data_IF_452891282499
#
_entry.id   IF_452891282499
#
_cell.length_a   1.000
_cell.length_b   1.000
_cell.length_c   1.000
_cell.angle_alpha   90.00
_cell.angle_beta   90.00
_cell.angle_gamma   90.00
#
_symmetry.space_group_name_H-M   'P 1'
#
loop_
_entity.id
_entity.type
_entity.pdbx_description
1 polymer ?
#
# COMPACT_ATOMS: atom_id res chain seq x y z
N UNK A 1 7.88 7.72 -5.02
CA UNK A 1 8.46 5.86 -4.72
C UNK A 1 9.49 5.96 -5.13
N UNK A 2 10.30 5.65 -6.56
CA UNK A 2 11.35 5.82 -7.09
C UNK A 2 12.73 6.68 -6.50
N UNK A 3 12.31 8.06 -6.52
CA UNK A 3 12.90 8.77 -6.27
C UNK A 3 13.47 8.72 -4.23
N UNK A 4 12.47 8.35 -3.84
CA UNK A 4 12.38 8.19 -2.35
C UNK A 4 13.17 6.88 -2.30
N UNK A 5 13.26 5.69 -2.83
CA UNK A 5 14.27 4.91 -2.95
C UNK A 5 15.66 5.37 -3.07
N UNK A 6 15.64 6.34 -3.79
CA UNK A 6 17.13 6.37 -4.39
C UNK A 6 17.81 7.56 -3.53
N UNK A 7 17.25 7.83 -2.19
CA UNK A 7 17.54 8.71 -1.63
C UNK A 7 17.97 10.45 -1.61
N UNK A 8 17.41 10.48 -3.15
CA UNK A 8 17.41 11.72 -3.87
C UNK A 8 16.36 12.68 -2.91
N UNK A 9 16.15 14.14 -3.38
CA UNK A 9 15.19 13.96 -2.16
C UNK A 9 13.91 13.82 -2.82
N UNK A 10 13.00 13.48 -1.03
CA UNK A 10 11.67 13.03 -1.69
C UNK A 10 11.08 14.49 -1.74
N UNK A 11 9.71 14.04 -2.85
CA UNK A 11 8.55 14.33 -2.71
C UNK A 11 8.08 15.58 -1.72
N UNK A 12 8.12 15.07 -0.17
CA UNK A 12 7.87 15.47 1.01
C UNK A 12 8.63 16.35 1.52
N UNK A 13 9.53 16.31 0.81
CA UNK A 13 10.77 17.72 1.65
C UNK A 13 11.08 19.00 0.50
N UNK A 14 9.99 19.37 -0.30
CA UNK A 14 9.78 19.60 -1.50
C UNK A 14 8.36 20.19 -1.91
N UNK A 15 7.87 21.02 -1.20
CA UNK A 15 6.89 21.94 -1.14
C UNK A 15 7.52 23.08 -2.37
N UNK A 16 9.06 23.22 -2.49
CA UNK A 16 9.15 24.00 -3.41
C UNK A 16 10.24 23.40 -4.63
N UNK A 17 10.55 22.28 -4.62
CA UNK A 17 10.98 21.14 -5.65
C UNK A 17 10.74 20.72 -6.58
N UNK A 18 9.55 20.37 -6.42
CA UNK A 18 9.08 19.30 -7.58
C UNK A 18 7.86 19.93 -8.31
N UNK A 19 7.72 20.85 -9.08
CA UNK A 19 6.88 21.24 -10.12
C UNK A 19 6.63 20.00 -10.96
N UNK A 20 5.46 19.70 -11.06
CA UNK A 20 4.69 18.57 -11.50
C UNK A 20 4.36 19.29 -12.56
N UNK A 21 4.95 19.77 -14.42
CA UNK A 21 3.80 19.88 -15.66
C UNK A 21 3.12 18.88 -15.79
N UNK A 22 1.50 18.61 -15.61
CA UNK A 22 1.02 17.99 -16.39
C UNK A 22 0.77 18.42 -17.55
N UNK A 23 0.90 17.55 -19.12
CA UNK A 23 0.44 17.38 -20.14
C UNK A 23 -0.52 16.50 -20.17
N UNK A 24 -2.12 16.81 -20.07
CA UNK A 24 -3.23 16.09 -20.56
C UNK A 24 -3.12 16.05 -21.68
N UNK A 25 -2.74 14.82 -22.33
CA UNK A 25 -2.84 14.12 -23.80
C UNK A 25 -3.48 12.48 -23.49
N UNK A 26 -4.22 12.10 -23.51
CA UNK A 26 -4.33 10.57 -23.17
C UNK A 26 -4.40 10.31 -24.43
N UNK A 27 -2.87 8.99 -24.28
CA UNK A 27 -3.41 7.93 -25.61
C UNK A 27 -3.60 6.93 -25.44
N UNK A 28 -5.26 6.84 -25.88
CA UNK A 28 -6.08 5.67 -26.00
C UNK A 28 -5.20 5.37 -27.59
N UNK A 29 -5.33 3.97 -27.75
CA UNK A 29 -4.66 3.24 -28.67
C UNK A 29 -5.82 3.94 -30.53
N UNK A 30 -5.21 4.63 -30.95
CA UNK A 30 -6.30 4.97 -32.22
C UNK A 30 -5.07 5.19 -33.03
N UNK A 31 -5.49 4.42 -34.26
CA UNK A 31 -4.24 4.29 -35.46
C UNK A 31 -3.93 5.76 -35.77
N UNK A 32 -2.12 5.85 -35.84
CA UNK A 32 -1.38 7.36 -35.78
C UNK A 32 -1.93 7.96 -36.48
N UNK A 33 -3.18 9.14 -36.45
CA UNK A 33 -4.06 9.98 -36.52
C UNK A 33 -3.59 11.46 -35.65
N UNK A 34 -2.65 12.08 -36.16
CA UNK A 34 -2.36 13.64 -35.71
C UNK A 34 -2.89 13.95 -34.66
N UNK A 35 -2.35 14.04 -33.80
CA UNK A 35 -2.20 14.54 -32.39
C UNK A 35 -2.30 15.70 -32.63
N UNK A 36 -3.87 16.27 -31.62
CA UNK A 36 -3.98 18.03 -31.93
C UNK A 36 -2.70 19.09 -32.12
N UNK A 37 -2.90 19.74 -32.55
CA UNK A 37 -2.09 21.56 -33.22
C UNK A 37 -2.20 21.93 -32.01
N UNK A 38 -2.55 21.99 -31.04
CA UNK A 38 -2.40 22.83 -29.64
C UNK A 38 -2.89 21.71 -28.58
N UNK A 39 -2.01 22.66 -27.41
CA UNK A 39 -1.56 22.08 -26.47
C UNK A 39 -2.12 23.46 -25.35
N UNK A 40 -2.54 22.92 -24.20
CA UNK A 40 -3.22 23.63 -22.76
C UNK A 40 -1.99 23.18 -21.85
N UNK A 41 -1.16 24.24 -21.00
CA UNK A 41 -0.03 24.16 -20.17
C UNK A 41 -0.97 23.99 -19.08
N UNK A 42 -1.18 23.74 -18.00
CA UNK A 42 -1.65 23.97 -16.64
C UNK A 42 -0.43 23.92 -15.51
N UNK A 43 -0.40 25.01 -14.99
CA UNK A 43 0.65 25.43 -13.70
C UNK A 43 0.05 25.32 -12.61
N UNK A 44 0.98 25.71 -11.60
CA UNK A 44 0.45 25.54 -9.61
C UNK A 44 -0.61 24.44 -9.69
N UNK A 45 0.40 23.42 -9.80
CA UNK A 45 -0.42 21.81 -8.88
C UNK A 45 0.43 21.54 -8.06
N UNK A 46 -0.13 21.48 -7.13
CA UNK A 46 0.51 21.15 -5.57
C UNK A 46 0.70 19.59 -5.12
N UNK A 47 -0.40 19.09 -5.91
CA UNK A 47 -0.69 17.57 -5.47
C UNK A 47 -1.15 16.45 -6.50
N UNK A 48 -1.17 15.64 -6.18
CA UNK A 48 -1.83 14.47 -7.33
C UNK A 48 -3.09 14.45 -7.73
N UNK A 49 -3.45 14.63 -6.26
CA UNK A 49 -4.91 15.13 -5.89
C UNK A 49 -5.74 16.19 -7.05
N UNK A 50 -4.68 17.68 -6.96
CA UNK A 50 -4.90 18.69 -7.92
C UNK A 50 -4.38 18.31 -9.23
N UNK A 51 -3.73 17.30 -9.73
CA UNK A 51 -3.22 17.38 -11.17
C UNK A 51 -4.23 16.26 -11.77
N UNK A 52 -5.14 15.43 -11.20
CA UNK A 52 -5.82 14.31 -11.37
C UNK A 52 -7.39 15.54 -11.44
N UNK A 53 -7.41 16.41 -10.27
CA UNK A 53 -8.95 17.38 -10.91
C UNK A 53 -8.47 18.66 -12.00
N UNK A 54 -7.56 19.08 -12.22
CA UNK A 54 -6.74 20.05 -13.10
C UNK A 54 -6.88 19.03 -15.15
N UNK A 55 -6.42 18.06 -15.16
CA UNK A 55 -6.78 16.94 -15.89
C UNK A 55 -8.16 16.97 -16.05
N UNK A 56 -9.53 16.40 -15.68
CA UNK A 56 -10.30 16.13 -15.27
C UNK A 56 -11.19 17.59 -15.83
N UNK A 57 -10.87 18.54 -15.44
CA UNK A 57 -11.45 19.60 -15.55
C UNK A 57 -11.50 20.30 -17.31
N UNK A 58 -9.95 20.09 -17.47
CA UNK A 58 -9.07 20.72 -18.68
C UNK A 58 -9.84 19.76 -19.59
N UNK A 59 -10.14 18.27 -19.83
CA UNK A 59 -10.74 17.30 -20.60
C UNK A 59 -12.51 17.78 -20.73
N UNK A 60 -13.01 18.02 -19.83
CA UNK A 60 -14.43 18.70 -19.88
C UNK A 60 -14.23 20.06 -20.62
N UNK A 61 -13.48 21.22 -19.95
CA UNK A 61 -13.73 22.44 -21.39
C UNK A 61 -13.07 21.84 -22.65
N UNK A 62 -12.15 21.12 -22.93
CA UNK A 62 -12.00 21.26 -23.81
C UNK A 62 -12.62 20.28 -24.98
N UNK A 63 -13.25 19.46 -24.29
CA UNK A 63 -14.74 18.48 -25.01
C UNK A 63 -15.82 20.10 -25.18
N UNK A 64 -16.18 20.37 -24.46
CA UNK A 64 -17.20 21.61 -24.59
C UNK A 64 -17.02 22.54 -25.94
N UNK A 65 -15.98 22.75 -25.96
CA UNK A 65 -15.24 23.85 -27.02
C UNK A 65 -15.62 23.07 -28.54
N UNK A 66 -14.90 21.56 -28.57
CA UNK A 66 -14.40 20.90 -29.52
C UNK A 66 -16.59 20.64 -30.56
N UNK A 67 -17.13 20.06 -29.16
CA UNK A 67 -18.55 19.77 -29.08
C UNK A 67 -19.10 21.50 -30.11
N UNK A 68 -19.19 22.61 -29.39
CA UNK A 68 -19.53 23.33 -29.99
C UNK A 68 -18.86 23.85 -31.07
N UNK A 69 -18.04 22.85 -32.14
CA UNK A 69 -16.98 23.82 -33.36
C UNK A 69 -15.60 24.31 -33.05
N UNK A 70 -15.58 25.17 -31.74
CA UNK A 70 -14.75 25.93 -31.56
C UNK A 70 -13.37 25.05 -31.01
N UNK A 71 -11.95 25.19 -31.78
CA UNK A 71 -10.28 24.51 -31.40
C UNK A 71 -10.52 25.21 -29.90
N UNK A 72 -9.47 24.44 -29.07
CA UNK A 72 -8.76 24.89 -27.59
C UNK A 72 -7.09 25.60 -28.80
N UNK A 73 -7.13 27.20 -27.84
CA UNK A 73 -5.88 27.64 -28.46
C UNK A 73 -4.61 27.30 -27.62
N UNK A 74 -3.46 27.24 -28.14
CA UNK A 74 -2.25 27.07 -27.46
C UNK A 74 -2.08 28.14 -25.85
N UNK A 75 -2.34 27.73 -25.22
CA UNK A 75 -2.72 28.98 -23.76
C UNK A 75 -1.52 27.96 -22.38
N UNK A 76 -1.57 29.04 -21.42
CA UNK A 76 -1.03 28.54 -20.31
C UNK A 76 -2.04 28.92 -19.36
N UNK A 77 -2.34 27.30 -18.44
CA UNK A 77 -3.68 28.11 -17.51
C UNK A 77 -3.01 27.89 -16.13
N UNK A 78 -3.65 28.43 -15.31
CA UNK A 78 -3.62 28.09 -13.43
C UNK A 78 -4.51 27.28 -13.17
N UNK A 79 -4.42 25.80 -12.52
CA UNK A 79 -5.26 25.53 -11.43
C UNK A 79 -5.56 26.25 -10.08
N UNK A 80 -6.87 26.53 -9.98
CA UNK A 80 -7.25 27.40 -8.89
C UNK A 80 -8.22 26.15 -8.19
N UNK A 81 -7.23 25.94 -6.80
CA UNK A 81 -8.02 24.68 -5.77
C UNK A 81 -9.14 25.04 -5.08
N UNK A 82 -9.79 26.11 -4.51
CA UNK A 82 -10.25 26.54 -4.28
C UNK A 82 -11.78 26.36 -5.06
N UNK A 83 -11.55 26.54 -6.56
CA UNK A 83 -12.85 26.49 -7.40
C UNK A 83 -12.39 25.26 -8.02
N UNK A 84 -11.63 23.99 -7.77
CA UNK A 84 -11.24 23.39 -8.42
C UNK A 84 -10.81 23.30 -10.00
N UNK A 85 -11.09 23.93 -10.74
CA UNK A 85 -11.00 25.05 -11.93
C UNK A 85 -9.93 25.51 -12.66
N UNK A 86 -9.23 25.20 -13.86
CA UNK A 86 -8.35 25.92 -14.68
C UNK A 86 -8.64 27.37 -14.95
N UNK A 87 -7.87 28.56 -14.65
CA UNK A 87 -8.15 29.68 -15.06
C UNK A 87 -6.94 29.96 -15.97
N UNK A 88 -7.49 30.95 -17.03
CA UNK A 88 -6.14 31.30 -18.50
C UNK A 88 -5.51 32.55 -17.69
N UNK A 89 -4.23 32.19 -17.89
CA UNK A 89 -3.37 32.98 -17.41
C UNK A 89 -2.44 33.65 -18.61
N UNK A 90 -2.02 33.19 -19.37
CA UNK A 90 -1.40 34.07 -21.24
C UNK A 90 -1.82 32.86 -22.25
N UNK A 91 -1.45 33.71 -23.33
CA UNK A 91 -1.43 32.90 -24.60
C UNK A 91 -0.51 32.95 -24.95
N UNK A 92 -0.13 31.44 -25.71
CA UNK A 92 1.67 31.35 -25.98
C UNK A 92 1.53 31.96 -27.15
N UNK A 93 2.15 33.18 -27.52
CA UNK A 93 2.00 34.04 -28.53
C UNK A 93 3.13 33.63 -29.46
N UNK A 94 4.07 33.41 -28.62
CA UNK A 94 5.45 32.41 -29.48
C UNK A 94 5.84 32.02 -29.06
N UNK A 95 6.87 31.01 -29.32
CA UNK A 95 7.91 30.13 -28.56
C UNK A 95 8.84 30.78 -28.57
N UNK A 96 8.92 31.01 -26.96
CA UNK A 96 10.14 32.02 -26.33
C UNK A 96 11.53 30.98 -27.37
N UNK A 97 12.00 31.81 -28.10
CA UNK A 97 13.49 31.97 -28.95
C UNK A 97 14.68 31.99 -27.20
N UNK A 98 14.97 30.54 -26.69
CA UNK A 98 15.62 30.44 -25.94
C UNK A 98 16.64 30.18 -27.13
N UNK A 99 17.55 31.12 -26.99
CA UNK A 99 18.89 31.38 -27.50
C UNK A 99 20.06 30.03 -26.92
N UNK A 100 19.75 29.19 -27.12
CA UNK A 100 20.48 27.93 -26.84
C UNK A 100 21.64 28.00 -27.31
N UNK A 101 22.96 28.34 -26.62
CA UNK A 101 24.08 28.23 -26.78
C UNK A 101 25.05 27.47 -25.95
N UNK A 102 25.67 26.44 -25.70
CA UNK A 102 26.46 25.57 -24.73
C UNK A 102 27.50 26.76 -23.99
N UNK A 103 27.26 26.84 -22.87
CA UNK A 103 27.62 27.42 -21.71
C UNK A 103 29.37 27.59 -21.30
N UNK A 104 30.16 28.19 -22.04
CA UNK A 104 31.45 28.85 -22.35
C UNK A 104 32.28 28.00 -21.19
N UNK A 105 31.68 28.37 -19.82
CA UNK A 105 32.80 28.32 -18.37
C UNK A 105 32.30 27.38 -17.70
N UNK A 106 31.46 26.42 -18.82
CA UNK A 106 31.72 25.12 -18.27
C UNK A 106 31.90 24.03 -19.33
N UNK A 107 33.24 23.47 -19.46
CA UNK A 107 33.48 22.32 -19.46
C UNK A 107 32.67 21.01 -20.11
N UNK A 108 32.81 20.64 -21.50
CA UNK A 108 31.82 19.16 -21.23
C UNK A 108 32.33 18.22 -20.33
N UNK A 109 31.24 17.58 -19.96
CA UNK A 109 31.36 16.24 -19.06
C UNK A 109 31.49 14.95 -19.81
N UNK A 110 32.56 14.64 -19.52
CA UNK A 110 33.30 12.79 -19.80
C UNK A 110 32.76 12.35 -18.71
N UNK A 111 31.79 11.26 -18.63
CA UNK A 111 31.64 9.77 -17.88
C UNK A 111 32.33 8.64 -18.18
N UNK A 112 33.05 8.17 -17.66
CA UNK A 112 34.11 7.01 -17.67
C UNK A 112 33.41 5.71 -17.83
N UNK A 113 33.16 4.72 -18.64
CA UNK A 113 32.51 3.81 -18.27
C UNK A 113 32.45 2.78 -16.96
N UNK A 114 34.04 2.67 -16.10
CA UNK A 114 34.02 2.38 -14.87
C UNK A 114 32.91 3.51 -14.03
N UNK A 115 32.80 4.41 -13.76
CA UNK A 115 32.57 5.36 -13.05
C UNK A 115 30.56 5.02 -13.32
N UNK A 116 30.46 4.72 -14.15
CA UNK A 116 28.95 4.59 -14.47
C UNK A 116 28.36 3.00 -14.08
N UNK A 117 29.12 2.50 -14.30
CA UNK A 117 29.61 0.56 -13.64
C UNK A 117 29.23 0.78 -12.28
N UNK A 118 30.07 1.96 -11.53
CA UNK A 118 29.91 2.12 -10.21
C UNK A 118 28.78 2.74 -9.78
N UNK A 119 27.98 3.39 -10.17
CA UNK A 119 26.30 3.96 -9.84
C UNK A 119 25.43 3.01 -10.49
N UNK A 120 25.90 2.25 -11.34
CA UNK A 120 24.53 1.18 -11.46
C UNK A 120 24.98 -0.12 -10.39
N UNK A 121 26.15 -0.27 -9.88
CA UNK A 121 26.07 -1.35 -8.48
C UNK A 121 25.74 -0.49 -7.24
N UNK A 122 26.33 0.41 -7.08
CA UNK A 122 25.16 1.40 -6.13
C UNK A 122 23.96 1.38 -5.88
N UNK A 123 23.01 1.57 -7.07
CA UNK A 123 21.71 1.62 -6.95
C UNK A 123 20.77 0.69 -6.12
N UNK A 124 20.32 0.62 -5.11
CA UNK A 124 19.56 -0.43 -4.34
C UNK A 124 18.78 -0.83 -5.20
N UNK A 125 17.66 -2.08 -4.67
CA UNK A 125 16.52 -2.30 -5.52
C UNK A 125 15.22 -1.64 -5.49
N UNK A 126 15.08 -1.33 -6.95
CA UNK A 126 13.92 -0.48 -6.86
C UNK A 126 12.34 -1.32 -6.33
N UNK A 127 11.51 -0.20 -5.90
CA UNK A 127 9.89 -0.57 -5.56
C UNK A 127 9.56 -1.87 -6.16
N UNK A 128 9.54 -1.66 -7.74
CA UNK A 128 8.78 -2.69 -8.47
C UNK A 128 9.59 -4.08 -8.74
N UNK A 129 11.08 -4.10 -8.59
CA UNK A 129 11.79 -5.19 -8.47
C UNK A 129 11.85 -5.80 -7.01
N UNK A 130 11.58 -5.28 -5.96
CA UNK A 130 11.42 -5.60 -4.51
C UNK A 130 10.45 -6.38 -4.57
N UNK A 131 9.20 -5.76 -5.09
CA UNK A 131 7.48 -6.40 -4.93
C UNK A 131 7.35 -7.47 -5.94
N UNK A 132 8.18 -7.80 -7.16
CA UNK A 132 8.30 -9.21 -7.39
C UNK A 132 8.72 -10.22 -6.81
N UNK A 133 10.07 -9.11 -5.86
CA UNK A 133 10.83 -10.56 -5.53
C UNK A 133 10.03 -11.08 -4.41
N UNK A 134 9.47 -9.78 -3.31
CA UNK A 134 8.60 -10.44 -2.65
C UNK A 134 7.40 -11.70 -2.53
N UNK A 135 6.56 -11.15 -3.75
CA UNK A 135 5.94 -12.28 -4.34
C UNK A 135 6.62 -13.32 -4.65
N UNK A 136 7.43 -14.15 -5.40
CA UNK A 136 8.14 -14.96 -5.94
C UNK A 136 9.30 -15.79 -4.99
N UNK A 137 9.35 -15.21 -3.95
CA UNK A 137 10.56 -15.58 -2.92
C UNK A 137 9.62 -15.88 -1.02
N UNK A 138 8.88 -14.72 -1.20
CA UNK A 138 8.28 -15.36 0.30
C UNK A 138 6.68 -15.03 0.30
N UNK A 139 6.10 -15.74 -1.25
CA UNK A 139 4.39 -15.55 -1.72
C UNK A 139 3.78 -14.78 -1.00
N UNK A 140 4.29 -13.68 -0.93
CA UNK A 140 3.40 -12.61 -0.70
C UNK A 140 2.30 -12.54 -1.16
N UNK A 141 1.55 -11.77 -0.82
CA UNK A 141 0.39 -11.60 -1.87
C UNK A 141 0.39 -9.95 -2.59
N UNK A 142 -0.05 -10.01 -3.92
CA UNK A 142 0.47 -8.55 -4.58
C UNK A 142 -0.08 -7.30 -4.03
N UNK A 143 -1.23 -7.18 -3.50
CA UNK A 143 -1.73 -6.35 -2.98
C UNK A 143 -0.94 -5.64 -1.61
N UNK A 144 -0.70 -6.86 -0.83
CA UNK A 144 0.48 -6.71 0.40
C UNK A 144 1.94 -6.21 0.20
N UNK A 145 2.83 -6.86 -0.92
CA UNK A 145 3.45 -6.57 -1.28
C UNK A 145 3.63 -5.21 -2.24
N UNK A 146 2.72 -4.23 -2.78
CA UNK A 146 2.63 -3.37 -2.71
C UNK A 146 2.67 -2.56 -1.94
N UNK A 147 1.94 -2.55 -0.83
CA UNK A 147 2.14 -1.91 0.48
C UNK A 147 3.71 -1.84 0.78
N UNK A 148 4.24 -2.90 1.19
CA UNK A 148 5.32 -2.73 1.80
C UNK A 148 6.07 -2.39 0.76
N UNK A 149 5.78 -2.28 -0.38
CA UNK A 149 7.05 -1.53 -0.57
C UNK A 149 6.73 -0.22 -1.30
N UNK A 150 6.10 0.12 -0.90
CA UNK A 150 5.50 1.96 -1.09
C UNK A 150 7.04 2.60 -0.48
N UNK A 151 7.04 2.29 0.54
CA UNK A 151 8.58 3.08 1.59
C UNK A 151 9.52 1.80 1.60
N UNK A 152 10.74 2.38 1.04
CA UNK A 152 11.93 1.61 1.26
C UNK A 152 12.31 1.66 2.77
N UNK A 153 12.06 2.08 3.84
CA UNK A 153 12.06 1.71 5.09
C UNK A 153 11.34 0.80 5.83
N UNK A 154 10.07 0.86 5.30
CA UNK A 154 9.05 -0.79 5.53
C UNK A 154 9.68 -1.44 4.67
N UNK A 155 9.77 -1.03 3.99
CA UNK A 155 10.47 -2.90 3.20
C UNK A 155 12.01 -3.36 3.49
N UNK A 156 12.56 -2.64 4.04
CA UNK A 156 13.89 -2.61 4.54
C UNK A 156 12.87 -3.77 6.12
N UNK A 157 12.57 -2.69 6.88
CA UNK A 157 12.09 -3.62 8.31
C UNK A 157 11.24 -4.86 7.64
N UNK A 158 10.55 -4.82 7.14
CA UNK A 158 9.70 -6.01 6.74
C UNK A 158 10.75 -7.24 6.22
N UNK A 159 12.00 -6.83 5.46
CA UNK A 159 12.79 -8.60 5.53
C UNK A 159 13.66 -8.78 6.67
N UNK A 160 14.31 -7.08 7.69
CA UNK A 160 14.92 -8.00 8.85
C UNK A 160 13.59 -8.76 9.88
N UNK A 161 12.14 -8.35 9.46
CA UNK A 161 11.27 -9.13 10.05
C UNK A 161 11.53 -10.13 9.62
N UNK A 162 11.38 -10.54 8.34
CA UNK A 162 11.41 -12.27 7.98
C UNK A 162 12.60 -12.80 8.44
N UNK A 163 14.29 -12.45 8.51
CA UNK A 163 15.08 -13.13 9.07
C UNK A 163 15.11 -13.24 11.05
N UNK A 164 14.43 -12.16 11.48
CA UNK A 164 13.74 -12.83 13.14
C UNK A 164 13.19 -13.46 12.79
N UNK A 165 12.22 -13.75 12.25
CA UNK A 165 10.83 -14.70 12.12
C UNK A 165 11.03 -16.38 11.94
N UNK A 166 12.76 -16.38 11.30
CA UNK A 166 12.81 -17.65 10.55
C UNK A 166 13.03 -18.40 12.05
N UNK A 167 13.78 -17.69 13.06
CA UNK A 167 14.21 -18.70 14.70
C UNK A 167 13.02 -19.22 15.04
N UNK A 168 11.88 -18.52 14.85
CA UNK A 168 10.61 -19.13 15.02
C UNK A 168 9.51 -19.62 14.67
N UNK A 169 10.05 -19.87 13.22
CA UNK A 169 9.34 -20.52 12.48
C UNK A 169 8.23 -19.56 11.90
N UNK A 170 8.19 -18.64 12.11
CA UNK A 170 7.04 -17.79 11.42
C UNK A 170 7.14 -17.30 9.72
N UNK A 171 5.92 -17.65 8.97
CA UNK A 171 5.88 -17.32 7.91
C UNK A 171 5.65 -15.99 7.43
N UNK A 172 6.57 -15.53 6.23
CA UNK A 172 6.57 -14.14 5.35
C UNK A 172 5.01 -13.77 5.43
N UNK A 173 4.27 -14.63 5.44
CA UNK A 173 2.93 -14.06 5.24
C UNK A 173 2.00 -13.59 6.04
N UNK A 174 2.36 -14.31 7.37
CA UNK A 174 1.66 -13.74 9.01
C UNK A 174 2.32 -12.41 9.26
N UNK A 175 3.67 -12.23 8.77
CA UNK A 175 4.61 -11.10 9.17
C UNK A 175 3.64 -9.76 8.48
N UNK A 176 4.16 -9.87 7.28
CA UNK A 176 2.93 -8.83 6.26
C UNK A 176 1.53 -8.63 6.49
N UNK A 177 0.65 -9.56 6.73
CA UNK A 177 -0.19 -9.11 7.33
C UNK A 177 -0.60 -8.67 8.52
N UNK A 178 0.28 -8.96 9.60
CA UNK A 178 -0.03 -7.89 10.65
C UNK A 178 0.92 -6.98 10.86
N UNK A 179 1.81 -6.76 9.90
CA UNK A 179 2.14 -4.85 9.74
C UNK A 179 1.33 -4.14 9.23
N UNK A 180 0.44 -5.12 8.10
CA UNK A 180 -0.37 -4.03 7.45
C UNK A 180 -1.68 -4.11 8.23
N UNK A 181 -2.33 -5.02 9.20
CA UNK A 181 -3.33 -4.91 9.91
C UNK A 181 -3.37 -4.46 10.82
N UNK A 182 -2.13 -4.54 11.44
CA UNK A 182 -1.87 -3.28 12.68
C UNK A 182 -1.48 -2.39 13.14
N UNK A 183 -1.00 -1.80 11.52
CA UNK A 183 -0.48 -0.53 11.18
C UNK A 183 0.99 -0.11 12.07
N UNK A 184 1.38 -0.97 12.19
CA UNK A 184 2.55 -1.34 12.85
C UNK A 184 3.83 0.02 12.87
N UNK A 185 4.19 0.70 13.67
CA UNK A 185 4.52 1.87 13.72
C UNK A 185 6.61 1.59 13.84
N UNK A 186 6.82 1.41 12.80
CA UNK A 186 8.52 0.90 12.36
C UNK A 186 9.18 1.72 12.66
N UNK A 187 8.99 3.03 13.51
CA UNK A 187 9.78 3.95 13.89
C UNK A 187 10.27 3.41 15.41
N UNK A 188 8.66 3.14 15.92
CA UNK A 188 9.19 2.79 17.29
C UNK A 188 9.16 0.84 17.67
N UNK A 189 9.03 0.08 16.85
CA UNK A 189 8.91 -1.29 17.13
C UNK A 189 9.75 -2.15 16.51
N UNK A 190 10.92 -2.26 17.03
CA UNK A 190 11.70 -3.20 16.70
C UNK A 190 11.09 -4.20 16.19
N UNK A 191 12.30 -4.62 14.74
CA UNK A 191 11.29 -6.07 14.02
C UNK A 191 11.52 -7.13 15.48
N UNK A 192 12.18 -7.28 15.69
CA UNK A 192 12.54 -8.36 17.12
C UNK A 192 11.07 -8.30 17.64
N UNK A 193 11.00 -7.35 18.39
CA UNK A 193 9.44 -6.92 19.30
C UNK A 193 8.57 -7.47 18.55
N UNK A 194 8.11 -6.99 17.46
CA UNK A 194 7.23 -7.58 16.31
C UNK A 194 7.24 -9.27 16.39
N UNK A 195 8.19 -9.63 16.09
CA UNK A 195 8.19 -11.24 16.27
C UNK A 195 7.50 -11.64 17.68
N UNK A 196 8.30 -11.00 18.40
CA UNK A 196 7.41 -11.74 19.76
C UNK A 196 6.21 -11.58 20.23
N UNK A 197 5.66 -10.51 19.87
CA UNK A 197 4.15 -9.74 19.66
C UNK A 197 3.35 -10.58 18.80
N UNK A 198 4.01 -11.15 17.54
CA UNK A 198 3.24 -12.54 16.64
C UNK A 198 3.04 -13.41 17.21
N UNK A 199 4.27 -13.96 18.09
CA UNK A 199 3.89 -15.10 19.08
C UNK A 199 3.51 -14.94 19.69
N UNK A 200 3.27 -13.62 20.89
CA UNK A 200 2.43 -13.76 22.00
C UNK A 200 0.65 -14.15 21.78
N UNK A 201 0.58 -12.87 20.22
CA UNK A 201 -0.61 -13.52 19.20
C UNK A 201 -1.01 -14.41 18.99
N UNK A 202 -0.04 -15.59 18.71
CA UNK A 202 -0.30 -17.01 17.66
C UNK A 202 -0.24 -17.97 19.16
N UNK A 203 -0.16 -17.55 20.45
CA UNK A 203 0.33 -18.53 21.66
C UNK A 203 -1.42 -18.96 21.93
N UNK A 204 -1.45 -20.17 21.87
CA UNK A 204 -2.81 -20.35 22.64
C UNK A 204 -2.41 -20.29 24.05
N UNK A 205 -3.42 -19.89 25.01
CA UNK A 205 -2.77 -19.34 26.31
C UNK A 205 -3.34 -21.23 27.07
N UNK A 206 -2.45 -21.67 28.04
CA UNK A 206 -2.82 -22.94 28.65
C UNK A 206 -3.59 -22.26 29.57
N UNK A 207 -5.07 -22.38 29.46
CA UNK A 207 -6.03 -22.64 30.82
C UNK A 207 -6.06 -23.80 31.47
N UNK A 208 -5.83 -23.36 33.12
CA UNK A 208 -6.08 -24.23 33.84
C UNK A 208 -7.31 -25.12 33.63
N UNK A 209 -7.09 -26.64 34.25
CA UNK A 209 -8.50 -27.38 33.80
C UNK A 209 -10.09 -27.33 34.43
N UNK A 210 -9.64 -26.50 36.09
CA UNK A 210 -10.25 -26.36 36.96
C UNK A 210 -10.90 -25.06 36.16
N UNK A 211 -10.72 -23.58 35.59
CA UNK A 211 -11.02 -22.62 35.04
C UNK A 211 -12.15 -23.18 33.88
N UNK A 212 -11.69 -23.94 33.08
CA UNK A 212 -12.23 -25.00 31.67
C UNK A 212 -13.38 -25.05 32.02
N UNK A 213 -13.09 -26.41 32.99
CA UNK A 213 -14.38 -27.58 33.50
C UNK A 213 -15.13 -25.97 34.06
N UNK A 214 -15.35 -24.84 34.78
CA UNK A 214 -16.43 -23.88 35.48
C UNK A 214 -17.09 -23.16 33.87
N UNK A 215 -16.47 -22.58 33.21
CA UNK A 215 -16.94 -22.00 32.01
C UNK A 215 -17.81 -23.13 31.53
N UNK A 216 -17.07 -24.13 30.86
CA UNK A 216 -18.02 -25.28 30.13
C UNK A 216 -19.64 -25.49 31.01
N UNK A 217 -19.42 -25.70 32.26
CA UNK A 217 -20.49 -26.23 32.93
C UNK A 217 -21.71 -24.96 32.84
N UNK A 218 -21.59 -23.93 32.89
CA UNK A 218 -22.03 -22.97 32.65
C UNK A 218 -23.01 -22.65 31.39
N UNK A 219 -21.43 -22.90 30.69
CA UNK A 219 -21.81 -23.01 28.71
C UNK A 219 -23.19 -24.19 28.74
N UNK A 220 -22.37 -25.37 28.78
CA UNK A 220 -23.93 -26.12 29.48
C UNK A 220 -25.37 -25.51 29.95
N UNK A 221 -25.07 -25.11 30.95
CA UNK A 221 -26.38 -24.71 31.83
C UNK A 221 -27.36 -23.54 31.04
N UNK A 222 -25.99 -22.87 30.22
CA UNK A 222 -27.00 -21.32 29.39
C UNK A 222 -27.64 -22.12 28.09
N UNK A 223 -27.25 -23.10 27.59
CA UNK A 223 -27.89 -23.49 26.04
C UNK A 223 -28.17 -25.17 26.15
N UNK A 224 -29.46 -25.54 27.15
CA UNK A 224 -29.78 -26.40 26.87
C UNK A 224 -30.57 -27.41 25.27
N UNK A 225 -30.56 -26.31 25.05
CA UNK A 225 -31.04 -26.78 23.29
C UNK A 225 -29.99 -27.24 22.72
N UNK A 226 -28.78 -26.58 22.53
CA UNK A 226 -27.67 -26.89 21.69
C UNK A 226 -26.93 -28.64 22.24
N UNK A 227 -26.78 -28.55 23.63
CA UNK A 227 -27.11 -29.92 24.64
C UNK A 227 -27.76 -31.01 23.88
N UNK A 228 -29.15 -30.97 23.73
CA UNK A 228 -30.25 -31.48 23.82
C UNK A 228 -29.86 -32.11 21.39
N UNK A 229 -29.65 -30.89 20.89
CA UNK A 229 -29.56 -31.10 19.86
C UNK A 229 -28.42 -32.02 19.20
N UNK A 230 -26.96 -32.02 20.34
CA UNK A 230 -25.78 -33.04 19.88
C UNK A 230 -26.51 -33.80 20.60
N UNK A 231 -27.04 -34.40 21.54
CA UNK A 231 -27.56 -35.45 21.95
C UNK A 231 -28.10 -36.37 21.14
N UNK A 232 -29.57 -35.59 20.27
CA UNK A 232 -29.79 -36.23 19.00
C UNK A 232 -29.25 -37.01 17.93
N UNK A 233 -28.16 -36.24 18.14
CA UNK A 233 -26.91 -36.63 17.10
C UNK A 233 -26.52 -35.41 16.20
N UNK A 234 -26.99 -34.40 15.98
CA UNK A 234 -26.98 -33.10 15.12
C UNK A 234 -25.11 -32.80 15.55
N UNK A 235 -24.20 -33.55 15.25
CA UNK A 235 -22.78 -33.16 15.85
C UNK A 235 -22.38 -32.09 15.18
N UNK A 236 -23.33 -31.06 14.56
CA UNK A 236 -22.56 -29.71 14.09
C UNK A 236 -22.64 -28.64 15.61
N UNK A 237 -24.10 -28.79 16.64
CA UNK A 237 -24.17 -28.48 17.95
C UNK A 237 -23.17 -28.28 18.83
N UNK A 238 -22.13 -29.02 19.08
CA UNK A 238 -21.14 -29.18 19.34
C UNK A 238 -20.19 -27.67 18.88
N UNK A 239 -19.95 -27.30 17.75
CA UNK A 239 -19.02 -26.58 17.28
C UNK A 239 -19.51 -25.24 17.66
N UNK A 240 -21.49 -24.96 17.61
CA UNK A 240 -21.86 -23.90 18.51
C UNK A 240 -20.94 -23.90 19.72
N UNK A 241 -21.36 -24.81 20.88
CA UNK A 241 -21.04 -24.93 22.04
C UNK A 241 -19.26 -24.68 22.25
N UNK A 242 -18.70 -25.28 21.48
CA UNK A 242 -17.21 -24.86 21.35
C UNK A 242 -17.41 -23.14 21.03
N UNK A 243 -17.91 -22.02 20.00
CA UNK A 243 -17.95 -21.08 19.80
C UNK A 243 -18.31 -20.19 20.97
N UNK A 244 -19.43 -20.85 21.43
CA UNK A 244 -19.69 -20.26 22.96
C UNK A 244 -18.93 -20.27 24.14
N UNK A 245 -17.90 -21.24 24.49
CA UNK A 245 -16.75 -21.28 25.36
C UNK A 245 -16.22 -20.30 24.57
N UNK A 246 -15.44 -20.37 23.92
CA UNK A 246 -14.68 -19.76 23.09
C UNK A 246 -14.71 -17.83 23.47
N UNK A 247 -16.20 -17.87 23.30
CA UNK A 247 -16.55 -16.38 23.25
C UNK A 247 -16.20 -15.45 24.68
N UNK A 248 -16.38 -17.03 25.72
CA UNK A 248 -16.28 -16.11 27.27
C UNK A 248 -15.06 -16.51 27.43
N UNK A 249 -13.62 -16.43 26.80
CA UNK A 249 -12.47 -16.24 27.23
C UNK A 249 -12.01 -15.15 26.34
N UNK A 250 -11.47 -14.03 26.73
CA UNK A 250 -10.47 -13.04 26.46
C UNK A 250 -9.29 -13.14 25.76
N UNK A 251 -8.65 -14.30 26.11
CA UNK A 251 -7.65 -14.68 25.38
C UNK A 251 -7.77 -15.76 23.63
N UNK A 252 -6.87 -15.73 23.24
CA UNK A 252 -7.16 -17.38 22.14
C UNK A 252 -7.08 -18.67 23.21
N UNK A 253 -7.58 -19.44 23.10
CA UNK A 253 -7.96 -21.03 23.75
C UNK A 253 -7.73 -22.23 22.78
N UNK A 254 -7.15 -23.57 22.95
CA UNK A 254 -6.96 -24.57 22.08
C UNK A 254 -8.46 -24.70 21.80
N UNK A 255 -9.14 -24.58 20.73
CA UNK A 255 -11.04 -25.29 19.99
C UNK A 255 -10.67 -26.88 20.16
N UNK A 256 -9.67 -27.67 20.38
CA UNK A 256 -9.50 -29.34 20.18
C UNK A 256 -9.55 -29.38 21.65
N UNK A 257 -9.03 -28.52 22.94
CA UNK A 257 -9.13 -29.24 24.08
C UNK A 257 -9.96 -28.97 24.57
N UNK A 258 -10.83 -27.51 24.09
CA UNK A 258 -12.37 -27.56 24.30
C UNK A 258 -13.35 -28.54 23.91
N UNK A 259 -13.23 -28.83 22.81
CA UNK A 259 -14.17 -29.63 21.80
C UNK A 259 -13.32 -31.30 22.85
N UNK A 260 -12.77 -31.85 23.46
CA UNK A 260 -12.03 -32.72 23.89
C UNK A 260 -13.30 -32.86 25.62
N UNK A 261 -13.04 -31.65 25.81
CA UNK A 261 -13.71 -31.49 27.51
C UNK A 261 -14.83 -31.64 27.68
N UNK A 262 -15.63 -31.02 26.28
CA UNK A 262 -17.05 -30.65 25.96
C UNK A 262 -17.44 -32.19 26.32
N UNK A 263 -16.95 -33.26 25.15
CA UNK A 263 -17.50 -34.43 24.66
C UNK A 263 -17.08 -35.25 26.15
N UNK A 264 -15.77 -34.87 26.84
CA UNK A 264 -16.13 -35.78 28.23
C UNK A 264 -17.44 -34.94 29.06
N UNK A 265 -17.84 -34.26 29.26
CA UNK A 265 -19.02 -33.85 29.88
C UNK A 265 -20.44 -33.95 29.31
N UNK A 266 -20.57 -34.43 28.01
CA UNK A 266 -21.76 -34.62 27.33
C UNK A 266 -22.10 -35.90 26.96
N UNK A 267 -20.66 -36.86 27.45
CA UNK A 267 -21.27 -38.31 27.03
C UNK A 267 -21.79 -39.00 28.56
#
# INVERSE_FOLDING_TARGET
>A
TITAYLQTPSSEQAEDNENVFNNPSEPQIYPMHNLPSYKVEVKNINSFRHVDQAINYELKRQKDLIDRGLRPTQETRGFVEKSKSTRFQRKKEEASVYRYFPEPDIPPFHWEKSYINLLRNSLPELPQQKRERFKKEYSIRDMDSEILTREKELADYFEKAIEDGKNFNISPNKIATYIINKKVDIKKILPTELIQQIIKASSVSDIEETELSKIIDETITSNPKAVEDYKTGKENAIMFLVGQVMRKFPQKVDASKIKASLLAKLR
#
